data_IF_637262446975
#
_entry.id   IF_637262446975
#
_cell.length_a   1.000
_cell.length_b   1.000
_cell.length_c   1.000
_cell.angle_alpha   90.00
_cell.angle_beta   90.00
_cell.angle_gamma   90.00
#
_symmetry.space_group_name_H-M   'P 1'
#
loop_
_entity.id
_entity.type
_entity.pdbx_description
1 polymer ?
#
# COMPACT_ATOMS: atom_id res chain seq x y z
N UNK A 1 -10.71 4.03 -3.97
CA UNK A 1 -8.71 3.63 -4.54
C UNK A 1 -8.23 4.24 -3.48
N UNK A 2 -7.11 3.60 -2.84
CA UNK A 2 -5.61 4.37 -2.25
C UNK A 2 -5.02 5.42 -2.88
N UNK A 3 -4.34 6.58 -2.10
CA UNK A 3 -3.52 7.27 -3.19
C UNK A 3 -4.10 8.89 -2.97
N UNK A 4 -3.49 9.93 -3.17
CA UNK A 4 -4.11 11.19 -3.03
C UNK A 4 -4.16 11.91 -4.80
N UNK A 5 -4.48 11.17 -5.91
CA UNK A 5 -3.99 11.40 -7.24
C UNK A 5 -5.32 12.30 -7.38
N UNK A 6 -6.57 11.76 -6.83
CA UNK A 6 -7.75 12.68 -7.43
C UNK A 6 -7.51 13.69 -6.70
N UNK A 7 -6.81 14.17 -5.46
CA UNK A 7 -6.51 15.74 -5.45
C UNK A 7 -5.72 16.32 -6.57
N UNK A 8 -5.05 16.05 -6.82
CA UNK A 8 -4.47 16.74 -8.26
C UNK A 8 -5.15 16.64 -9.59
N UNK A 9 -5.70 15.63 -9.79
CA UNK A 9 -6.57 15.53 -11.28
C UNK A 9 -7.57 15.55 -11.09
N UNK A 10 -8.10 15.11 -9.98
CA UNK A 10 -10.02 15.71 -9.77
C UNK A 10 -10.39 14.02 -10.38
N UNK A 11 -12.11 13.86 -9.57
CA UNK A 11 -12.38 12.54 -9.61
C UNK A 11 -13.16 11.66 -10.80
N UNK A 12 -13.58 13.00 -11.87
CA UNK A 12 -14.43 12.44 -13.03
C UNK A 12 -12.65 12.08 -14.18
N UNK A 13 -11.86 12.99 -13.88
CA UNK A 13 -10.67 12.52 -14.81
C UNK A 13 -9.94 11.14 -14.03
N UNK A 14 -9.86 10.92 -12.93
CA UNK A 14 -9.45 9.53 -12.81
C UNK A 14 -9.77 8.44 -12.94
N UNK A 15 -11.32 8.25 -12.68
CA UNK A 15 -12.13 7.69 -12.94
C UNK A 15 -11.99 7.34 -14.92
N UNK A 16 -11.92 7.94 -15.70
CA UNK A 16 -11.69 8.01 -17.05
C UNK A 16 -10.98 7.31 -17.26
N UNK A 17 -9.63 7.78 -16.57
CA UNK A 17 -8.04 7.28 -16.17
C UNK A 17 -7.92 5.59 -16.49
N UNK A 18 -8.95 5.36 -15.13
CA UNK A 18 -9.14 3.52 -14.51
C UNK A 18 -9.29 3.17 -15.37
N UNK A 19 -10.07 3.10 -16.68
CA UNK A 19 -10.90 2.77 -17.31
C UNK A 19 -9.56 2.29 -18.57
N UNK A 20 -9.27 3.70 -18.90
CA UNK A 20 -7.90 3.53 -20.23
C UNK A 20 -6.77 2.87 -19.45
N UNK A 21 -5.84 2.72 -18.58
CA UNK A 21 -4.82 1.89 -17.84
C UNK A 21 -5.48 0.94 -17.65
N UNK A 22 -6.61 -0.21 -17.18
CA UNK A 22 -6.93 -1.08 -17.23
C UNK A 22 -7.22 -2.09 -18.38
N UNK A 23 -7.55 -0.88 -19.10
CA UNK A 23 -7.62 -1.84 -20.65
C UNK A 23 -6.67 -1.65 -21.19
N UNK A 24 -5.26 -0.80 -21.27
CA UNK A 24 -3.95 -1.48 -21.29
C UNK A 24 -3.17 -2.71 -20.79
N UNK A 25 -3.36 -2.76 -18.87
CA UNK A 25 -3.07 -3.94 -18.69
C UNK A 25 -3.51 -4.85 -19.17
N UNK A 26 -5.43 -5.38 -19.86
CA UNK A 26 -5.50 -5.98 -20.50
C UNK A 26 -4.81 -6.45 -21.36
N UNK A 27 -4.56 -5.67 -22.70
CA UNK A 27 -4.11 -5.29 -23.62
C UNK A 27 -2.32 -6.48 -23.69
N UNK A 28 -2.02 -6.12 -22.80
CA UNK A 28 -0.49 -7.16 -21.70
C UNK A 28 -0.98 -8.22 -21.36
N UNK A 29 -1.54 -9.06 -20.66
CA UNK A 29 -2.09 -9.88 -20.57
C UNK A 29 -2.51 -10.02 -19.05
N UNK A 30 -3.07 -8.87 -18.57
CA UNK A 30 -3.55 -9.02 -16.89
C UNK A 30 -4.96 -10.26 -17.49
N UNK A 31 -5.49 -10.75 -16.27
CA UNK A 31 -6.37 -11.68 -16.14
C UNK A 31 -7.98 -10.83 -16.33
N UNK A 32 -9.09 -11.81 -17.18
CA UNK A 32 -9.95 -11.09 -17.65
C UNK A 32 -11.00 -10.98 -16.28
N UNK A 33 -11.06 -11.79 -15.60
CA UNK A 33 -11.98 -11.66 -14.36
C UNK A 33 -11.77 -10.05 -13.24
N UNK A 34 -12.80 -9.41 -13.61
CA UNK A 34 -12.97 -8.67 -12.84
C UNK A 34 -14.13 -8.72 -11.20
N UNK A 35 -14.03 -8.57 -10.11
CA UNK A 35 -14.19 -8.62 -8.98
C UNK A 35 -15.15 -7.24 -8.75
N UNK A 36 -16.01 -7.27 -8.00
CA UNK A 36 -16.53 -5.64 -7.21
C UNK A 36 -17.85 -5.69 -8.64
N UNK A 37 -17.77 -6.47 -9.51
CA UNK A 37 -18.83 -6.05 -10.71
C UNK A 37 -20.63 -6.21 -10.35
N UNK A 38 -20.81 -7.49 -9.37
CA UNK A 38 -22.08 -7.07 -8.76
C UNK A 38 -23.06 -6.14 -8.15
N UNK A 39 -23.52 -5.16 -8.58
CA UNK A 39 -24.13 -4.18 -7.95
C UNK A 39 -25.03 -4.24 -6.82
N UNK A 40 -25.77 -5.04 -7.07
CA UNK A 40 -26.50 -5.87 -5.51
C UNK A 40 -25.64 -6.15 -4.46
N UNK A 41 -24.93 -7.00 -4.91
CA UNK A 41 -23.99 -7.71 -3.80
C UNK A 41 -23.42 -7.17 -3.24
N UNK A 42 -22.66 -5.84 -3.61
CA UNK A 42 -21.96 -4.92 -2.90
C UNK A 42 -22.77 -3.84 -2.59
N UNK A 43 -23.86 -3.83 -3.19
CA UNK A 43 -24.90 -2.62 -1.99
C UNK A 43 -25.50 -3.27 -1.07
N UNK A 44 -25.50 -4.87 -0.95
CA UNK A 44 -26.31 -5.51 0.39
C UNK A 44 -24.95 -5.18 1.33
N UNK A 45 -23.64 -5.16 1.03
CA UNK A 45 -22.44 -5.32 1.83
C UNK A 45 -22.24 -4.11 2.16
N UNK A 46 -22.29 -3.26 1.59
CA UNK A 46 -22.30 -1.46 1.97
C UNK A 46 -23.23 -1.21 3.02
N UNK A 47 -24.66 -1.83 3.17
CA UNK A 47 -25.60 -1.44 3.83
C UNK A 47 -25.41 -2.29 4.84
N UNK A 48 -24.70 -3.58 5.30
CA UNK A 48 -24.60 -4.25 6.22
C UNK A 48 -23.31 -3.82 6.89
N UNK A 49 -22.24 -3.08 6.14
CA UNK A 49 -20.95 -2.47 6.56
C UNK A 49 -21.74 -1.20 7.18
N UNK A 50 -22.83 -0.69 6.42
CA UNK A 50 -23.04 0.98 7.60
C UNK A 50 -23.67 0.54 9.07
N UNK A 51 -24.43 -0.81 9.02
CA UNK A 51 -25.41 -0.79 9.89
C UNK A 51 -24.16 -1.20 11.62
N UNK A 52 -22.90 -1.84 10.80
CA UNK A 52 -21.65 -2.29 12.01
C UNK A 52 -20.98 -1.16 12.01
N UNK A 53 -21.17 -0.03 11.66
CA UNK A 53 -20.13 1.38 11.75
C UNK A 53 -19.21 1.17 10.99
N UNK A 54 -19.28 0.82 10.00
CA UNK A 54 -18.14 0.16 8.58
C UNK A 54 -18.45 1.07 7.34
N UNK A 55 -17.50 1.90 7.11
CA UNK A 55 -17.71 2.57 5.43
C UNK A 55 -16.95 1.54 4.48
N UNK A 56 -17.67 1.06 3.64
CA UNK A 56 -17.22 0.13 2.40
C UNK A 56 -16.46 1.28 1.04
N UNK A 57 -15.93 0.77 0.49
CA UNK A 57 -15.19 1.62 -0.53
C UNK A 57 -15.35 0.99 -1.71
N UNK A 58 -16.72 1.12 -2.44
CA UNK A 58 -16.73 0.08 -3.25
C UNK A 58 -15.79 0.58 -4.73
N UNK A 59 -15.13 -0.57 -4.84
CA UNK A 59 -14.43 -0.79 -5.92
C UNK A 59 -14.36 -2.14 -7.27
N UNK A 60 -14.09 -1.76 -7.78
CA UNK A 60 -13.92 -3.49 -9.22
C UNK A 60 -12.05 -3.28 -9.47
N UNK A 61 -12.09 -4.26 -9.19
CA UNK A 61 -10.84 -5.51 -8.74
C UNK A 61 -10.07 -6.59 -9.75
N UNK A 62 -9.21 -6.05 -10.59
CA UNK A 62 -8.34 -6.84 -11.34
C UNK A 62 -7.58 -7.70 -10.53
N UNK A 63 -7.02 -8.80 -9.94
CA UNK A 63 -6.40 -9.34 -9.15
C UNK A 63 -5.59 -10.10 -10.22
N UNK A 64 -3.94 -9.30 -9.92
CA UNK A 64 -3.12 -10.05 -11.35
C UNK A 64 -2.66 -11.59 -10.71
N UNK A 65 -2.31 -11.57 -9.86
CA UNK A 65 -1.57 -12.76 -9.22
C UNK A 65 0.03 -12.18 -9.55
N UNK A 66 1.22 -12.66 -8.53
CA UNK A 66 2.28 -12.55 -8.25
C UNK A 66 3.09 -12.72 -10.08
N UNK A 67 2.94 -13.71 -10.17
CA UNK A 67 3.52 -14.81 -11.52
C UNK A 67 2.98 -13.67 -12.51
N UNK A 68 1.71 -13.64 -12.40
CA UNK A 68 1.06 -12.94 -13.78
C UNK A 68 1.66 -11.53 -14.31
N UNK A 69 2.13 -10.58 -13.30
CA UNK A 69 2.92 -9.64 -12.73
C UNK A 69 4.03 -9.42 -13.53
N UNK A 70 4.45 -10.35 -13.28
CA UNK A 70 6.46 -11.00 -14.30
C UNK A 70 5.82 -11.26 -16.07
N UNK A 71 4.62 -11.74 -16.53
CA UNK A 71 4.70 -11.74 -17.44
C UNK A 71 3.50 -10.98 -17.94
N UNK A 72 2.95 -9.51 -17.86
CA UNK A 72 2.66 -8.66 -17.90
C UNK A 72 3.90 -7.44 -18.12
N UNK A 73 4.70 -7.41 -17.43
CA UNK A 73 5.81 -6.89 -17.24
C UNK A 73 6.43 -6.50 -18.70
N UNK A 74 6.99 -8.27 -18.37
CA UNK A 74 7.76 -8.96 -19.46
C UNK A 74 7.39 -8.39 -21.15
N UNK A 75 5.85 -8.34 -21.11
CA UNK A 75 5.89 -7.81 -22.25
C UNK A 75 5.60 -6.35 -22.60
N UNK A 76 5.16 -5.79 -22.03
CA UNK A 76 5.23 -4.25 -21.76
C UNK A 76 6.89 -3.81 -22.11
N UNK A 77 7.72 -4.56 -21.19
CA UNK A 77 9.05 -4.11 -21.63
C UNK A 77 9.46 -4.40 -23.26
N UNK A 78 9.45 -5.71 -23.35
CA UNK A 78 9.47 -5.71 -25.19
C UNK A 78 8.75 -4.59 -26.16
N UNK A 79 7.15 -4.52 -25.58
CA UNK A 79 6.80 -3.44 -26.27
C UNK A 79 7.61 -2.45 -26.34
N UNK A 80 8.70 -1.79 -25.67
CA UNK A 80 9.16 -0.33 -25.12
C UNK A 80 10.49 -0.57 -25.38
N UNK A 81 10.88 -1.25 -25.84
CA UNK A 81 12.74 -1.42 -26.36
C UNK A 81 12.48 -1.23 -27.62
N UNK A 82 11.89 -1.33 -28.52
CA UNK A 82 11.50 -0.97 -29.70
C UNK A 82 11.32 0.62 -29.81
N UNK A 83 11.10 1.33 -29.01
CA UNK A 83 10.13 2.42 -29.03
C UNK A 83 11.18 3.47 -28.53
N UNK A 84 11.56 3.27 -26.73
CA UNK A 84 12.60 3.89 -26.47
C UNK A 84 13.78 2.86 -25.33
N UNK A 85 14.89 4.02 -25.22
CA UNK A 85 16.11 3.80 -25.02
C UNK A 85 15.84 3.18 -23.80
N UNK A 86 16.28 2.13 -22.70
CA UNK A 86 16.59 1.20 -21.09
C UNK A 86 17.55 1.02 -21.22
N UNK A 87 18.17 2.21 -20.48
CA UNK A 87 19.27 1.85 -19.50
C UNK A 87 18.86 1.23 -18.22
N UNK A 88 19.31 0.01 -18.22
CA UNK A 88 19.19 -0.89 -16.47
C UNK A 88 20.53 -1.06 -15.60
N UNK A 89 20.36 -1.16 -15.00
CA UNK A 89 22.27 -0.67 -14.08
C UNK A 89 22.90 0.49 -14.15
N UNK A 90 21.99 1.34 -14.37
CA UNK A 90 22.37 3.05 -14.52
C UNK A 90 21.83 3.50 -13.72
N UNK A 91 22.07 4.23 -12.50
CA UNK A 91 21.45 4.52 -10.71
C UNK A 91 21.56 6.26 -11.59
N UNK A 92 20.53 6.72 -11.52
CA UNK A 92 20.84 8.52 -11.64
C UNK A 92 20.94 9.18 -10.28
N UNK A 93 22.34 10.33 -10.07
CA UNK A 93 22.65 10.60 -8.29
C UNK A 93 22.14 11.70 -8.29
N UNK A 94 21.90 13.04 -9.72
CA UNK A 94 20.93 14.03 -9.46
C UNK A 94 20.22 14.87 -10.64
N UNK A 95 19.45 15.76 -10.40
CA UNK A 95 18.27 16.46 -11.32
C UNK A 95 19.14 17.50 -11.17
N UNK A 96 19.58 17.36 -12.90
CA UNK A 96 20.47 19.31 -12.93
C UNK A 96 18.99 19.69 -13.98
N UNK A 97 19.51 21.45 -12.84
CA UNK A 97 18.34 22.41 -13.21
C UNK A 97 19.28 23.58 -13.52
N UNK A 98 18.99 24.47 -14.69
CA UNK A 98 19.20 25.64 -14.76
C UNK A 98 18.03 26.74 -14.37
N UNK A 99 18.14 27.24 -13.05
CA UNK A 99 17.31 28.51 -13.26
C UNK A 99 16.57 27.92 -12.42
N UNK A 100 15.06 28.03 -12.65
CA UNK A 100 13.58 27.09 -12.23
C UNK A 100 13.08 26.63 -13.55
N UNK A 101 14.12 25.74 -14.23
CA UNK A 101 14.03 24.66 -15.38
C UNK A 101 14.97 23.23 -15.07
N UNK A 102 14.32 22.04 -15.50
CA UNK A 102 14.94 20.98 -15.52
C UNK A 102 15.53 20.90 -16.99
N UNK A 103 17.07 20.25 -17.00
CA UNK A 103 17.76 20.50 -18.24
C UNK A 103 18.49 19.33 -18.12
N UNK A 104 18.25 18.15 -17.35
CA UNK A 104 18.61 17.04 -17.82
C UNK A 104 18.85 16.42 -16.47
N UNK A 105 19.68 14.99 -15.95
CA UNK A 105 20.20 14.32 -14.86
C UNK A 105 21.49 14.08 -15.04
N UNK A 106 22.01 13.54 -13.72
CA UNK A 106 23.68 13.61 -13.82
C UNK A 106 23.52 11.97 -13.29
N UNK A 107 24.64 10.63 -13.52
CA UNK A 107 24.08 9.19 -13.65
C UNK A 107 25.59 9.60 -12.13
N UNK A 108 25.53 8.06 -11.42
CA UNK A 108 26.50 7.82 -10.62
C UNK A 108 27.87 7.84 -11.72
N UNK A 109 27.93 7.73 -12.61
CA UNK A 109 29.34 7.40 -12.95
C UNK A 109 29.90 9.00 -13.10
N UNK A 110 28.93 10.04 -13.33
CA UNK A 110 29.17 11.44 -13.46
C UNK A 110 29.10 11.82 -15.42
N UNK A 111 28.37 10.68 -15.93
CA UNK A 111 27.64 11.17 -16.93
C UNK A 111 26.96 11.85 -17.28
N UNK A 112 26.44 13.16 -18.29
CA UNK A 112 25.27 13.80 -18.13
C UNK A 112 24.69 13.59 -18.98
N UNK A 113 23.37 13.57 -18.80
CA UNK A 113 22.28 13.08 -19.76
C UNK A 113 21.11 14.18 -19.80
N UNK A 114 21.36 14.99 -21.03
CA UNK A 114 20.83 16.34 -21.04
C UNK A 114 19.49 15.82 -21.54
N UNK A 115 18.46 16.22 -21.29
CA UNK A 115 17.09 16.34 -21.55
C UNK A 115 16.43 17.94 -21.41
N UNK A 116 15.17 17.92 -22.13
CA UNK A 116 14.37 18.80 -22.04
C UNK A 116 13.30 18.46 -21.13
N UNK A 117 12.81 17.58 -21.11
CA UNK A 117 12.23 16.97 -19.62
C UNK A 117 12.37 15.83 -18.86
N UNK A 118 11.96 16.05 -17.76
CA UNK A 118 12.64 14.84 -16.46
C UNK A 118 11.46 14.39 -15.76
N UNK A 119 10.88 13.39 -15.91
CA UNK A 119 9.92 12.27 -15.43
C UNK A 119 10.62 11.54 -13.83
N UNK A 120 9.85 12.28 -13.05
CA UNK A 120 10.93 11.26 -11.85
C UNK A 120 9.85 9.94 -11.18
N UNK A 121 10.32 9.16 -11.38
CA UNK A 121 9.42 7.70 -11.04
C UNK A 121 10.27 6.71 -10.44
N UNK A 122 11.32 7.28 -9.08
CA UNK A 122 11.61 6.06 -8.70
C UNK A 122 11.18 5.46 -7.54
N UNK A 123 9.70 4.96 -7.61
CA UNK A 123 9.11 4.29 -6.76
C UNK A 123 9.10 4.48 -5.45
N UNK A 124 8.88 3.10 -4.23
CA UNK A 124 8.97 3.59 -3.17
C UNK A 124 10.20 3.54 -2.26
N UNK A 125 11.24 2.76 -3.30
CA UNK A 125 12.97 2.02 -2.98
C UNK A 125 13.48 3.77 -2.81
N UNK A 126 13.50 4.32 -3.54
CA UNK A 126 13.95 5.75 -4.67
C UNK A 126 13.35 6.53 -3.57
N UNK A 127 12.18 6.83 -2.97
CA UNK A 127 11.55 7.70 -2.28
C UNK A 127 12.39 8.78 -1.20
N UNK A 128 13.16 8.76 -0.89
CA UNK A 128 14.31 8.86 0.03
C UNK A 128 15.30 9.43 -0.76
N UNK A 129 15.57 9.53 -1.65
CA UNK A 129 16.17 10.19 -2.73
C UNK A 129 15.74 11.12 -3.55
N UNK A 130 14.61 11.34 -3.75
CA UNK A 130 13.53 11.87 -4.17
C UNK A 130 13.56 13.22 -3.19
N UNK A 131 13.17 12.83 -1.74
CA UNK A 131 13.27 13.88 -0.70
C UNK A 131 14.35 14.61 -0.30
N UNK A 132 15.46 14.00 -0.88
CA UNK A 132 17.29 14.66 -0.72
C UNK A 132 16.86 15.71 -2.00
N UNK A 133 16.64 15.46 -3.19
CA UNK A 133 16.58 15.99 -4.27
C UNK A 133 15.40 17.27 -4.10
N UNK A 134 14.82 16.95 -3.96
CA UNK A 134 13.78 17.83 -3.51
C UNK A 134 14.19 18.96 -2.35
N UNK A 135 14.61 18.16 -0.91
CA UNK A 135 15.67 19.57 0.03
C UNK A 135 16.45 20.18 -1.04
N UNK A 136 17.41 19.48 -1.57
CA UNK A 136 18.45 20.28 -2.26
C UNK A 136 17.89 21.51 -3.74
N UNK A 137 16.57 21.02 -4.07
CA UNK A 137 16.17 22.23 -4.86
C UNK A 137 14.92 22.71 -4.50
N UNK A 138 14.92 23.01 -3.13
CA UNK A 138 14.01 23.52 -2.67
C UNK A 138 12.47 23.40 -3.16
N UNK A 139 12.12 22.53 -3.08
CA UNK A 139 10.54 21.49 -3.56
C UNK A 139 9.94 21.61 -2.20
N UNK A 140 8.97 21.97 -2.13
CA UNK A 140 8.10 21.74 -1.09
C UNK A 140 7.62 20.27 -0.84
N UNK A 141 7.56 19.56 0.41
CA UNK A 141 6.84 18.22 0.63
C UNK A 141 6.24 18.47 1.95
N UNK A 142 4.86 17.67 1.73
CA UNK A 142 4.06 17.21 2.35
C UNK A 142 4.24 16.59 3.26
N UNK A 143 4.26 15.54 4.92
CA UNK A 143 4.33 15.01 5.67
C UNK A 143 3.09 14.27 5.54
N UNK A 144 3.34 13.15 4.93
CA UNK A 144 2.07 12.24 4.78
C UNK A 144 1.93 11.60 6.19
N UNK A 145 0.96 10.91 6.45
CA UNK A 145 -0.05 10.07 7.61
C UNK A 145 1.52 8.63 8.10
N UNK A 146 1.31 8.02 8.82
CA UNK A 146 2.12 6.84 9.39
C UNK A 146 0.68 5.76 9.36
N UNK A 147 1.00 4.73 8.60
CA UNK A 147 -0.35 3.77 9.51
C UNK A 147 0.79 2.53 9.74
N UNK A 148 0.22 2.28 10.93
CA UNK A 148 0.82 1.59 11.96
C UNK A 148 -0.52 0.36 11.95
N UNK A 149 0.03 -0.86 12.56
CA UNK A 149 -0.92 -1.96 12.85
C UNK A 149 -0.63 -3.17 13.05
N UNK A 150 -1.28 -4.32 12.32
CA UNK A 150 -1.13 -5.43 12.91
C UNK A 150 -1.68 -6.19 11.25
N UNK A 151 -0.97 -7.68 10.99
CA UNK A 151 -1.86 -8.62 10.07
C UNK A 151 -3.15 -9.30 11.06
N UNK A 152 -3.89 -9.44 10.13
CA UNK A 152 -5.16 -10.38 10.44
C UNK A 152 -4.69 -11.98 9.73
N UNK A 153 -5.07 -12.80 10.15
CA UNK A 153 -5.11 -14.00 9.62
C UNK A 153 -6.28 -15.01 10.38
N UNK A 154 -7.05 -15.31 9.51
CA UNK A 154 -8.63 -15.75 10.00
C UNK A 154 -9.14 -17.39 8.60
N UNK A 155 -9.28 -18.49 9.09
CA UNK A 155 -9.73 -19.27 8.50
C UNK A 155 -10.83 -18.83 6.96
N UNK A 156 -10.38 -18.69 5.72
CA UNK A 156 -11.04 -18.39 4.36
C UNK A 156 -12.15 -17.95 4.43
N UNK A 157 -12.90 -19.31 4.83
CA UNK A 157 -14.36 -19.26 5.27
C UNK A 157 -15.05 -18.36 5.68
N UNK A 158 -14.76 -17.54 6.76
CA UNK A 158 -14.86 -16.50 7.51
C UNK A 158 -14.80 -15.11 7.12
N UNK A 159 -14.74 -15.46 6.00
CA UNK A 159 -14.11 -14.37 4.87
C UNK A 159 -14.83 -14.12 3.34
N UNK A 160 -15.23 -15.47 2.77
CA UNK A 160 -15.29 -15.97 1.86
C UNK A 160 -16.41 -15.36 0.73
N UNK A 161 -17.61 -14.70 1.60
CA UNK A 161 -18.57 -14.09 0.86
C UNK A 161 -17.88 -12.51 0.67
N UNK A 162 -17.34 -12.05 1.49
CA UNK A 162 -16.62 -10.52 0.78
C UNK A 162 -15.61 -10.68 -0.01
N UNK A 163 -14.68 -11.86 0.07
CA UNK A 163 -13.68 -12.13 -0.40
C UNK A 163 -14.17 -12.64 -2.42
N UNK A 164 -15.46 -13.45 -2.38
CA UNK A 164 -15.85 -13.75 -3.54
C UNK A 164 -17.00 -12.71 -3.94
N UNK A 165 -17.20 -11.60 -3.40
CA UNK A 165 -17.76 -10.43 -4.30
C UNK A 165 -17.34 -9.14 -4.49
N UNK A 166 -15.97 -9.13 -3.46
CA UNK A 166 -15.31 -7.61 -3.71
C UNK A 166 -13.58 -7.94 -4.00
N UNK A 167 -13.10 -9.25 -3.60
CA UNK A 167 -11.49 -9.99 -3.89
C UNK A 167 -11.24 -9.39 -2.49
N UNK A 168 -10.86 -7.68 -2.25
CA UNK A 168 -10.23 -6.76 -1.58
C UNK A 168 -11.44 -6.39 -1.05
N UNK A 169 -12.05 -6.44 0.28
CA UNK A 169 -13.24 -5.41 1.12
C UNK A 169 -12.33 -4.22 1.85
N UNK A 170 -12.32 -3.26 1.15
CA UNK A 170 -11.85 -2.16 1.11
C UNK A 170 -13.03 -1.25 2.33
N UNK A 171 -12.75 -1.49 3.90
CA UNK A 171 -13.54 -0.80 4.93
C UNK A 171 -12.64 -0.07 5.84
N UNK A 172 -13.30 0.91 6.22
CA UNK A 172 -13.07 2.03 6.93
C UNK A 172 -14.03 2.23 8.13
N UNK A 173 -13.47 2.12 9.54
CA UNK A 173 -13.60 2.40 10.69
C UNK A 173 -13.03 3.43 11.16
N UNK A 174 -13.92 4.44 12.11
CA UNK A 174 -13.53 5.63 13.10
C UNK A 174 -13.96 4.93 14.55
N UNK A 175 -12.21 4.57 15.35
CA UNK A 175 -12.44 3.85 16.34
C UNK A 175 -13.23 5.26 17.41
N UNK A 176 -14.45 4.28 18.31
CA UNK A 176 -15.59 4.55 19.48
C UNK A 176 -14.45 5.43 20.29
N UNK A 177 -13.21 4.82 20.71
CA UNK A 177 -12.32 5.49 22.11
C UNK A 177 -11.85 6.39 21.63
N UNK A 178 -11.04 6.20 20.38
CA UNK A 178 -9.97 7.60 20.17
C UNK A 178 -10.01 8.26 18.45
N UNK A 179 -11.31 8.04 17.93
CA UNK A 179 -11.86 8.85 16.36
C UNK A 179 -10.99 8.77 15.34
N UNK A 180 -9.91 7.36 15.68
CA UNK A 180 -8.90 7.46 14.64
C UNK A 180 -9.05 6.37 13.62
N UNK A 181 -8.82 6.80 12.31
CA UNK A 181 -9.10 6.18 11.05
C UNK A 181 -8.26 4.74 11.57
N UNK A 182 -9.25 3.85 11.25
CA UNK A 182 -8.42 2.19 10.84
C UNK A 182 -9.27 2.03 9.87
N UNK A 183 -8.55 0.97 9.03
CA UNK A 183 -8.47 0.76 7.14
C UNK A 183 -8.00 -0.44 7.13
N UNK A 184 -8.60 -1.50 6.47
CA UNK A 184 -8.39 -2.47 5.72
C UNK A 184 -7.35 -2.43 4.68
N UNK A 185 -6.23 -3.34 4.52
CA UNK A 185 -5.19 -3.08 3.40
C UNK A 185 -4.75 -4.85 3.19
N UNK A 186 -4.56 -5.03 1.61
CA UNK A 186 -4.25 -5.53 0.97
C UNK A 186 -4.55 -7.13 1.24
N UNK A 187 -5.92 -7.01 1.50
CA UNK A 187 -6.40 -8.33 1.29
C UNK A 187 -5.85 -9.76 0.14
N UNK A 188 -5.61 -10.81 1.26
CA UNK A 188 -5.05 -12.07 0.20
C UNK A 188 -5.82 -12.82 0.68
N UNK A 189 -6.68 -13.37 0.21
CA UNK A 189 -7.88 -14.66 0.25
C UNK A 189 -7.03 -16.00 0.03
N UNK A 190 -7.16 -16.74 0.87
CA UNK A 190 -6.48 -18.09 0.81
C UNK A 190 -4.82 -17.99 0.84
N UNK A 191 -4.05 -16.91 1.09
CA UNK A 191 -2.80 -16.23 1.07
C UNK A 191 -2.09 -16.76 1.98
N UNK A 192 -1.03 -15.63 1.89
CA UNK A 192 0.16 -16.61 3.13
C UNK A 192 0.18 -15.03 3.74
N UNK A 193 0.67 -14.96 5.00
CA UNK A 193 1.51 -13.64 5.78
C UNK A 193 2.98 -14.39 5.40
N UNK A 194 3.99 -12.91 5.44
CA UNK A 194 5.06 -12.89 5.44
C UNK A 194 5.76 -12.00 5.99
N UNK A 195 7.24 -12.46 6.16
CA UNK A 195 8.06 -11.30 6.31
C UNK A 195 8.22 -10.21 5.71
N UNK A 196 8.28 -8.84 5.56
CA UNK A 196 8.99 -7.86 4.66
C UNK A 196 10.20 -6.89 5.47
N UNK A 197 10.68 -7.00 4.72
CA UNK A 197 12.67 -6.33 5.04
C UNK A 197 12.43 -5.06 4.73
N UNK A 198 12.85 -3.97 5.58
CA UNK A 198 13.25 -2.71 5.06
C UNK A 198 14.37 -2.31 5.50
N UNK A 199 15.50 -2.40 4.93
CA UNK A 199 16.96 -1.99 5.68
C UNK A 199 17.33 -2.90 6.90
N UNK A 200 16.89 -2.53 7.94
CA UNK A 200 17.81 -3.07 9.57
C UNK A 200 16.46 -3.44 10.60
N UNK A 201 15.04 -3.46 9.67
CA UNK A 201 13.87 -4.00 10.28
C UNK A 201 13.23 -4.51 9.65
N UNK A 202 12.36 -5.82 9.91
CA UNK A 202 11.32 -6.56 9.09
C UNK A 202 10.24 -6.55 10.11
N UNK A 203 9.53 -6.02 9.16
CA UNK A 203 7.41 -5.89 9.42
C UNK A 203 6.93 -7.17 8.41
N UNK A 204 5.58 -7.40 9.14
CA UNK A 204 4.87 -8.29 8.47
C UNK A 204 4.19 -7.82 6.92
N UNK A 205 3.66 -8.53 6.37
CA UNK A 205 2.74 -8.36 4.95
C UNK A 205 2.50 -9.79 4.82
N UNK A 206 1.11 -9.78 3.64
CA UNK A 206 0.30 -11.02 2.71
C UNK A 206 0.75 -11.07 1.51
N UNK A 207 0.84 -11.73 1.00
CA UNK A 207 0.95 -12.10 -0.60
C UNK A 207 -0.18 -13.17 -0.77
N UNK A 208 -0.50 -13.48 -2.04
CA UNK A 208 -1.66 -14.84 -2.92
C UNK A 208 -0.49 -14.99 -3.94
N UNK A 209 -0.50 -16.58 -4.23
CA UNK A 209 0.01 -17.27 -5.10
C UNK A 209 -0.90 -17.75 -5.93
N UNK A 210 -0.78 -17.87 -7.81
CA UNK A 210 -1.50 -18.21 -8.68
C UNK A 210 -2.32 -19.50 -8.31
N UNK A 211 -0.97 -20.23 -8.29
CA UNK A 211 -0.57 -21.26 -7.91
C UNK A 211 -0.71 -22.74 -6.38
N UNK A 212 -0.84 -21.46 -5.17
CA UNK A 212 -0.82 -22.24 -3.54
C UNK A 212 -1.81 -21.62 -3.39
N UNK A 213 -2.61 -22.20 -2.52
CA UNK A 213 -3.60 -21.91 -1.95
C UNK A 213 -3.43 -22.57 0.01
N UNK A 214 -3.36 -21.51 0.53
CA UNK A 214 -3.63 -21.70 2.12
C UNK A 214 -5.45 -21.64 2.85
N UNK A 215 -5.46 -22.53 3.69
CA UNK A 215 -6.60 -22.54 4.34
C UNK A 215 -7.26 -21.55 5.02
N UNK A 216 -6.27 -19.95 4.55
CA UNK A 216 -6.58 -18.79 5.74
C UNK A 216 -6.89 -18.12 4.72
N UNK A 217 -7.49 -16.31 4.76
CA UNK A 217 -7.19 -15.34 4.60
C UNK A 217 -6.36 -14.41 5.62
N UNK A 218 -5.95 -13.59 4.90
CA UNK A 218 -5.09 -12.85 5.62
C UNK A 218 -5.38 -11.08 5.15
N UNK A 219 -4.71 -10.24 5.80
CA UNK A 219 -4.90 -9.01 5.43
C UNK A 219 -4.48 -7.76 6.66
N UNK A 220 -3.94 -6.56 6.14
CA UNK A 220 -3.64 -5.79 7.32
C UNK A 220 -4.94 -5.06 7.80
N UNK A 221 -4.71 -4.58 9.32
CA UNK A 221 -5.59 -3.38 9.88
C UNK A 221 -4.64 -2.65 10.15
N UNK A 222 -4.62 -1.42 9.83
CA UNK A 222 -3.55 -0.32 9.92
C UNK A 222 -4.85 1.08 10.78
N UNK A 223 -4.24 1.88 11.24
CA UNK A 223 -4.09 2.74 12.15
C UNK A 223 -3.55 4.49 10.88
N UNK A 224 -4.31 5.34 10.96
CA UNK A 224 -3.70 6.02 10.04
C UNK A 224 -3.19 7.09 11.22
N UNK A 225 -2.03 7.68 11.69
CA UNK A 225 -1.54 8.68 12.18
C UNK A 225 -0.69 9.95 11.76
N UNK A 226 -1.49 10.90 11.64
CA UNK A 226 -1.16 12.11 11.22
C UNK A 226 -0.37 13.04 12.55
N UNK A 227 0.72 13.27 12.36
CA UNK A 227 1.67 13.62 13.09
C UNK A 227 1.80 15.49 12.78
N UNK A 228 1.57 16.40 13.60
CA UNK A 228 1.59 18.00 13.29
C UNK A 228 2.86 18.46 13.56
N UNK A 229 3.00 19.13 15.00
CA UNK A 229 4.05 19.76 15.80
C UNK A 229 4.40 19.14 17.22
N UNK A 230 5.32 19.27 17.56
CA UNK A 230 6.66 19.73 16.81
C UNK A 230 7.50 18.76 16.04
N UNK A 231 6.84 17.56 15.96
CA UNK A 231 6.95 16.04 15.50
C UNK A 231 6.84 15.87 13.78
N UNK A 232 8.10 15.86 13.20
CA UNK A 232 7.37 15.88 11.46
C UNK A 232 8.47 14.47 11.06
N UNK A 233 8.65 13.47 11.62
CA UNK A 233 9.31 12.15 11.25
C UNK A 233 8.42 10.89 11.26
N UNK A 234 6.91 10.82 10.88
CA UNK A 234 6.27 9.83 11.27
C UNK A 234 6.75 8.37 10.61
N UNK A 235 7.84 8.79 9.29
CA UNK A 235 8.76 7.39 8.97
C UNK A 235 9.72 6.56 10.59
N UNK A 236 10.31 7.41 10.80
CA UNK A 236 11.11 7.21 11.89
C UNK A 236 9.91 6.72 12.98
N UNK A 237 8.60 6.97 13.42
CA UNK A 237 7.92 7.13 14.54
C UNK A 237 7.90 4.96 13.93
N UNK A 238 7.37 4.53 12.85
CA UNK A 238 7.07 3.25 12.40
C UNK A 238 7.80 2.83 12.56
N UNK A 239 9.53 3.25 12.29
CA UNK A 239 10.66 1.97 12.35
C UNK A 239 11.15 1.81 13.65
N UNK A 240 10.80 2.97 14.22
CA UNK A 240 11.06 2.46 15.94
C UNK A 240 10.20 1.32 16.59
N UNK A 241 8.46 1.00 16.35
CA UNK A 241 7.84 0.22 16.54
C UNK A 241 8.27 -0.56 16.16
N UNK A 242 8.93 -1.06 14.67
CA UNK A 242 9.27 -2.06 14.27
C UNK A 242 10.54 -2.78 14.96
N UNK A 243 11.29 -1.83 15.23
CA UNK A 243 12.57 -2.27 16.03
C UNK A 243 12.64 -3.26 17.09
N UNK A 244 11.36 -2.30 18.28
CA UNK A 244 11.12 -2.89 19.32
C UNK A 244 10.55 -4.23 19.04
N UNK A 245 9.41 -4.42 18.46
CA UNK A 245 9.17 -6.26 17.86
C UNK A 245 10.01 -6.79 17.77
N UNK A 246 10.95 -5.92 16.70
CA UNK A 246 12.01 -7.22 15.98
C UNK A 246 13.24 -7.45 17.74
N UNK A 247 13.09 -6.46 18.29
CA UNK A 247 14.03 -7.09 19.65
C UNK A 247 13.18 -7.83 20.58
N UNK A 248 11.96 -7.97 20.83
CA UNK A 248 11.40 -8.28 21.63
C UNK A 248 11.03 -10.10 20.94
N UNK A 249 11.43 -10.52 19.89
CA UNK A 249 10.84 -11.50 19.20
C UNK A 249 11.87 -12.14 18.10
N UNK A 250 13.51 -11.63 18.21
CA UNK A 250 14.05 -11.69 16.76
C UNK A 250 13.29 -11.85 15.51
N UNK A 251 12.39 -10.90 15.31
CA UNK A 251 11.38 -11.02 14.04
C UNK A 251 10.31 -10.59 14.10
N UNK A 252 9.61 -11.18 13.67
CA UNK A 252 7.58 -11.05 13.82
C UNK A 252 6.40 -11.46 15.40
N UNK A 253 6.73 -10.93 15.30
CA UNK A 253 5.44 -11.03 16.91
C UNK A 253 4.18 -11.75 16.24
N UNK A 254 3.67 -12.66 16.61
CA UNK A 254 2.39 -13.45 16.45
C UNK A 254 1.46 -13.78 18.05
N UNK A 255 0.37 -13.54 18.10
CA UNK A 255 -0.64 -13.18 19.33
C UNK A 255 -1.97 -13.98 19.07
N UNK A 256 -2.26 -14.61 19.73
CA UNK A 256 -3.87 -14.65 19.42
C UNK A 256 -4.73 -13.65 19.95
N UNK A 257 -5.57 -13.26 19.17
CA UNK A 257 -6.50 -12.04 19.36
C UNK A 257 -7.11 -12.65 20.65
N UNK A 258 -7.25 -13.93 21.64
CA UNK A 258 -8.04 -13.82 22.44
C UNK A 258 -7.36 -14.11 23.67
N UNK A 259 -5.98 -14.11 23.65
CA UNK A 259 -4.90 -13.74 24.35
C UNK A 259 -4.58 -12.29 24.84
N UNK A 260 -4.55 -11.51 23.58
CA UNK A 260 -4.55 -10.13 23.52
C UNK A 260 -5.08 -9.69 24.51
N UNK A 261 -6.67 -9.99 24.17
CA UNK A 261 -8.18 -9.27 24.91
C UNK A 261 -7.82 -9.78 26.46
N UNK A 262 -7.25 -11.00 26.58
CA UNK A 262 -6.95 -11.34 28.34
C UNK A 262 -5.55 -10.62 28.90
N UNK A 263 -5.04 -9.57 28.23
CA UNK A 263 -4.22 -9.03 29.00
C UNK A 263 -2.69 -10.39 28.85
N UNK A 264 -2.99 -10.84 28.06
CA UNK A 264 -1.37 -12.16 28.07
C UNK A 264 -0.68 -12.87 27.03
N UNK A 265 0.46 -12.53 27.04
CA UNK A 265 1.42 -13.54 25.72
C UNK A 265 0.75 -14.69 25.34
N UNK A 266 1.19 -15.06 23.74
CA UNK A 266 0.72 -16.32 23.27
C UNK A 266 1.97 -17.32 23.15
N UNK A 267 1.75 -18.35 23.64
CA UNK A 267 2.78 -19.34 23.66
C UNK A 267 2.55 -20.45 22.75
N UNK A 268 3.79 -21.00 22.21
CA UNK A 268 3.88 -22.08 21.04
C UNK A 268 2.45 -23.44 21.29
N UNK A 269 2.13 -23.79 22.59
CA UNK A 269 1.07 -24.65 23.07
C UNK A 269 -0.15 -23.89 22.58
N UNK A 270 -0.07 -22.95 22.60
CA UNK A 270 -1.75 -21.98 22.62
C UNK A 270 -2.31 -21.64 21.17
N UNK A 271 -0.90 -21.66 20.40
CA UNK A 271 -1.50 -21.82 19.18
C UNK A 271 -1.45 -22.93 18.36
N UNK A 272 -1.12 -23.77 18.83
CA UNK A 272 -0.86 -25.17 18.20
C UNK A 272 -2.56 -25.82 18.57
N UNK A 273 -3.02 -25.42 19.80
CA UNK A 273 -4.07 -25.92 19.64
C UNK A 273 -5.65 -24.42 19.34
N UNK A 274 -4.96 -23.53 18.38
CA UNK A 274 -6.07 -23.23 17.74
C UNK A 274 -6.20 -23.60 16.42
N UNK A 275 -7.43 -23.19 15.97
CA UNK A 275 -8.49 -23.79 14.90
C UNK A 275 -7.67 -22.82 13.71
N UNK A 276 -7.12 -21.74 13.80
CA UNK A 276 -6.33 -21.12 12.95
C UNK A 276 -4.74 -21.91 12.63
N UNK A 277 -4.33 -22.19 11.74
CA UNK A 277 -2.91 -22.41 11.67
C UNK A 277 -1.68 -21.06 10.85
N UNK A 278 -0.87 -21.04 11.85
CA UNK A 278 -0.25 -19.54 11.33
C UNK A 278 0.34 -20.47 9.72
N UNK A 279 -0.09 -19.28 8.81
CA UNK A 279 0.42 -19.38 7.64
C UNK A 279 2.08 -19.16 8.26
N UNK A 280 2.91 -17.96 8.31
CA UNK A 280 3.84 -17.96 8.83
C UNK A 280 4.49 -18.56 10.06
N UNK A 281 5.37 -19.44 9.78
CA UNK A 281 5.86 -20.46 10.84
C UNK A 281 7.10 -19.79 11.70
N UNK A 282 7.82 -18.84 10.61
CA UNK A 282 8.81 -18.23 11.40
C UNK A 282 8.53 -17.04 12.47
N UNK A 283 6.93 -16.92 12.23
CA UNK A 283 6.83 -15.92 13.59
C UNK A 283 6.52 -16.47 15.21
N UNK A 284 7.09 -15.60 15.76
CA UNK A 284 7.53 -15.75 17.52
C UNK A 284 6.40 -15.43 18.06
N UNK A 285 6.03 -16.25 18.87
CA UNK A 285 4.63 -16.28 19.76
C UNK A 285 4.78 -15.41 20.75
N UNK A 286 3.75 -14.11 21.06
CA UNK A 286 4.57 -12.70 22.06
C UNK A 286 3.73 -11.87 22.41
N UNK A 287 3.95 -10.97 22.70
CA UNK A 287 2.62 -9.90 23.02
C UNK A 287 2.77 -8.98 22.76
N UNK A 288 1.57 -8.68 21.53
CA UNK A 288 2.05 -6.99 20.79
C UNK A 288 1.72 -5.88 21.72
N UNK A 289 1.38 -6.14 23.04
CA UNK A 289 1.07 -5.16 24.03
C UNK A 289 2.23 -4.02 24.65
N UNK A 290 3.61 -4.86 24.40
CA UNK A 290 4.65 -4.39 24.77
C UNK A 290 5.45 -3.92 23.61
N UNK A 291 4.76 -4.16 22.19
CA UNK A 291 5.42 -3.41 21.10
C UNK A 291 4.75 -2.16 20.51
N UNK A 292 3.39 -2.39 20.65
CA UNK A 292 2.15 -1.59 20.12
C UNK A 292 1.36 -0.84 20.99
N UNK A 293 1.58 0.82 21.12
CA UNK A 293 0.76 1.50 21.99
C UNK A 293 -0.94 1.17 22.28
N UNK A 294 -1.19 1.22 23.17
CA UNK A 294 -2.43 0.94 23.80
C UNK A 294 -3.75 1.87 23.09
N UNK A 295 -3.62 2.69 22.35
CA UNK A 295 -4.24 3.53 21.41
C UNK A 295 -4.45 2.97 19.84
N UNK A 296 -3.36 1.81 19.29
CA UNK A 296 -3.56 1.44 18.24
C UNK A 296 -4.25 0.33 18.49
N UNK A 297 -4.11 -0.76 19.82
CA UNK A 297 -4.35 -2.02 19.86
C UNK A 297 -6.05 -1.58 20.47
N UNK A 298 -6.36 -0.91 20.82
CA UNK A 298 -7.75 -0.74 20.96
C UNK A 298 -8.49 -0.58 19.55
N UNK A 299 -8.14 0.50 18.96
CA UNK A 299 -8.48 1.01 17.52
C UNK A 299 -9.03 -0.38 16.99
N UNK A 300 -7.48 -1.05 16.88
CA UNK A 300 -7.51 -2.79 15.87
C UNK A 300 -8.44 -3.25 16.56
N UNK A 301 -8.80 -3.76 17.63
CA UNK A 301 -9.87 -4.62 18.90
C UNK A 301 -11.10 -3.68 18.04
N UNK A 302 -11.24 -2.51 18.11
CA UNK A 302 -12.92 -2.26 17.48
C UNK A 302 -13.09 -2.21 16.09
N UNK A 303 -12.21 -2.19 15.63
CA UNK A 303 -12.75 -2.42 13.95
C UNK A 303 -12.81 -3.88 13.73
N UNK A 304 -11.98 -4.80 14.47
CA UNK A 304 -12.87 -6.60 14.55
C UNK A 304 -13.85 -6.59 14.95
N UNK A 305 -14.04 -6.02 16.18
CA UNK A 305 -15.53 -6.42 16.92
C UNK A 305 -16.66 -6.15 15.88
N UNK A 306 -16.55 -4.29 15.17
CA UNK A 306 -17.19 -4.23 14.14
C UNK A 306 -17.30 -4.93 12.78
N UNK A 307 -16.12 -5.38 12.57
CA UNK A 307 -16.11 -6.93 11.07
C UNK A 307 -16.71 -7.99 11.78
N UNK A 308 -17.03 -8.35 12.94
CA UNK A 308 -17.21 -9.54 12.87
C UNK A 308 -18.96 -9.54 12.79
N UNK A 309 -19.41 -8.10 12.87
CA UNK A 309 -21.09 -7.96 12.65
C UNK A 309 -21.66 -8.48 10.87
N UNK A 310 -20.05 -8.43 10.27
CA UNK A 310 -20.32 -8.17 8.66
C UNK A 310 -19.73 -10.11 8.02
N UNK A 311 -18.34 -10.83 9.18
CA UNK A 311 -18.00 -11.68 8.66
C UNK A 311 -17.55 -12.34 10.02
N UNK A 312 -18.80 -12.69 10.58
CA UNK A 312 -19.37 -13.25 11.65
C UNK A 312 -17.72 -14.91 12.07
N UNK A 313 -17.05 -14.42 12.99
CA UNK A 313 -15.86 -15.21 13.05
C UNK A 313 -14.19 -14.84 13.38
N UNK A 314 -14.75 -13.61 12.73
CA UNK A 314 -13.54 -12.72 12.74
C UNK A 314 -13.05 -12.26 14.06
N UNK A 315 -13.86 -12.01 14.35
CA UNK A 315 -13.40 -11.38 15.81
C UNK A 315 -13.09 -12.98 16.84
N UNK A 316 -12.85 -14.23 16.33
CA UNK A 316 -12.78 -15.42 17.07
C UNK A 316 -11.79 -15.13 17.93
N UNK A 317 -11.75 -15.59 19.13
CA UNK A 317 -10.39 -16.01 20.16
C UNK A 317 -9.10 -16.36 19.35
N UNK A 318 -9.33 -17.16 18.13
CA UNK A 318 -7.70 -17.65 17.35
C UNK A 318 -7.62 -17.40 16.26
N UNK A 319 -8.45 -15.56 16.32
CA UNK A 319 -7.88 -14.71 14.95
C UNK A 319 -6.41 -14.66 15.48
N UNK A 320 -5.58 -14.72 14.29
CA UNK A 320 -3.99 -14.40 14.62
C UNK A 320 -3.90 -12.78 14.40
N UNK A 321 -3.03 -12.44 14.95
CA UNK A 321 -2.27 -10.97 14.81
C UNK A 321 -0.69 -11.48 14.80
N UNK A 322 -0.06 -10.85 13.76
CA UNK A 322 0.92 -10.42 13.61
C UNK A 322 1.76 -8.75 14.04
N UNK A 323 2.80 -8.88 14.23
CA UNK A 323 2.62 -7.08 14.31
C UNK A 323 4.52 -7.28 14.41
N UNK A 324 5.37 -5.97 13.57
CA UNK A 324 4.18 -4.84 13.55
C UNK A 324 4.33 -4.53 12.11
N UNK A 325 2.72 -4.61 11.33
CA UNK A 325 2.27 -3.87 9.94
C UNK A 325 2.25 -2.72 9.81
N UNK A 326 3.51 -1.92 9.41
CA UNK A 326 4.16 -0.50 9.19
C UNK A 326 3.83 -0.23 7.50
N UNK A 327 3.14 1.26 7.13
CA UNK A 327 3.21 1.56 5.66
C UNK A 327 3.99 2.56 5.33
N UNK A 328 5.35 2.57 5.48
CA UNK A 328 6.18 3.90 4.86
C UNK A 328 5.45 4.46 3.91
N UNK A 329 4.99 5.85 4.12
CA UNK A 329 4.70 6.79 3.00
C UNK A 329 5.77 7.36 2.56
N UNK A 330 6.35 7.48 0.81
CA UNK A 330 6.56 8.81 0.88
C UNK A 330 6.47 9.89 0.94
N UNK A 331 7.59 10.83 1.35
CA UNK A 331 6.79 12.44 1.34
C UNK A 331 6.17 12.85 -0.03
N UNK A 332 4.67 13.51 0.40
CA UNK A 332 4.25 13.53 -0.57
C UNK A 332 4.41 15.40 -1.00
N UNK A 333 4.73 15.14 -3.13
CA UNK A 333 5.00 16.38 -3.40
C UNK A 333 3.84 17.20 -3.52
N UNK A 334 4.41 18.92 -3.81
CA UNK A 334 3.76 19.80 -4.00
C UNK A 334 4.14 19.40 -5.50
N UNK A 335 3.07 19.42 -6.47
CA UNK A 335 2.70 19.59 -7.68
C UNK A 335 1.66 20.22 -8.51
N UNK A 336 1.69 20.56 -9.70
CA UNK A 336 0.58 21.03 -10.31
C UNK A 336 -0.61 19.83 -10.66
N UNK A 337 -1.99 20.23 -11.54
CA UNK A 337 -2.53 19.24 -11.80
C UNK A 337 -1.99 18.51 -12.90
N UNK A 338 -1.25 18.96 -13.41
CA UNK A 338 -0.24 18.05 -14.65
C UNK A 338 1.19 17.07 -13.84
N UNK A 339 0.79 17.18 -12.91
CA UNK A 339 2.33 16.32 -11.74
C UNK A 339 3.10 17.01 -12.22
N UNK A 340 3.46 18.30 -11.99
CA UNK A 340 4.76 19.18 -12.58
C UNK A 340 5.31 19.52 -11.56
N UNK A 341 6.44 20.00 -11.09
CA UNK A 341 6.81 20.40 -9.46
C UNK A 341 7.01 22.14 -10.17
N UNK A 342 7.24 22.72 -8.69
CA UNK A 342 7.38 23.57 -9.15
C UNK A 342 8.86 24.69 -10.17
N UNK A 343 9.82 23.46 -10.12
CA UNK A 343 10.70 23.54 -11.51
C UNK A 343 10.10 23.09 -12.70
N UNK A 344 10.44 24.27 -13.80
CA UNK A 344 9.54 23.70 -15.08
C UNK A 344 9.81 22.35 -15.97
N UNK A 345 9.42 22.09 -16.20
CA UNK A 345 10.20 20.55 -17.04
C UNK A 345 10.19 19.21 -16.09
N UNK A 346 9.75 19.31 -14.59
CA UNK A 346 9.82 18.33 -14.05
C UNK A 346 8.98 17.57 -13.29
N UNK A 347 8.88 16.75 -13.80
CA UNK A 347 7.50 16.16 -13.12
C UNK A 347 7.82 15.35 -12.16
N UNK A 348 7.08 14.51 -11.65
CA UNK A 348 7.19 13.25 -10.61
C UNK A 348 6.21 12.79 -10.31
N UNK A 349 6.01 11.54 -10.14
CA UNK A 349 4.79 10.62 -10.64
C UNK A 349 4.94 9.30 -9.89
N UNK A 350 4.13 8.21 -9.29
CA UNK A 350 4.41 7.31 -8.90
C UNK A 350 3.93 7.41 -7.56
N UNK A 351 4.41 5.87 -6.72
CA UNK A 351 4.35 6.21 -5.22
C UNK A 351 5.54 6.71 -4.41
N UNK A 352 6.31 7.21 -5.57
CA UNK A 352 8.06 7.70 -4.48
C UNK A 352 7.50 9.05 -4.58
N UNK A 353 7.05 9.70 -5.20
CA UNK A 353 6.54 10.80 -5.27
C UNK A 353 5.50 11.37 -4.10
N UNK A 354 4.87 9.80 -3.54
CA UNK A 354 4.03 10.35 -2.42
C UNK A 354 2.61 11.02 -2.74
N UNK A 355 2.36 10.67 -3.70
CA UNK A 355 1.04 11.03 -5.11
C UNK A 355 0.05 9.93 -5.11
N UNK A 356 0.42 8.67 -5.11
CA UNK A 356 -0.29 7.50 -5.73
C UNK A 356 -0.62 6.53 -4.58
N UNK A 357 -0.78 5.21 -4.61
CA UNK A 357 -1.19 4.23 -4.26
C UNK A 357 -1.46 2.82 -5.18
N UNK A 358 -0.13 2.11 -5.57
CA UNK A 358 -0.68 0.82 -6.07
C UNK A 358 -0.53 1.16 -7.84
N UNK A 359 -0.82 -0.04 -8.24
CA UNK A 359 -0.33 -0.18 -9.83
C UNK A 359 -1.01 0.97 -10.55
N UNK A 360 -2.61 0.55 -10.44
CA UNK A 360 -3.81 1.49 -11.08
C UNK A 360 -3.03 3.01 -11.25
N UNK A 361 -3.15 3.76 -10.43
CA UNK A 361 -2.96 4.93 -9.83
C UNK A 361 -1.30 5.88 -10.47
N UNK A 362 -0.21 5.02 -9.72
CA UNK A 362 0.87 5.23 -10.35
C UNK A 362 1.00 4.65 -12.03
N UNK A 363 0.22 4.04 -12.47
CA UNK A 363 0.34 3.60 -14.20
C UNK A 363 -0.74 5.21 -14.63
N UNK A 364 -1.33 5.38 -13.84
CA UNK A 364 -2.47 6.66 -14.11
C UNK A 364 -1.40 7.90 -14.41
N UNK A 365 -0.20 8.33 -12.87
CA UNK A 365 0.24 9.22 -12.93
C UNK A 365 1.22 9.70 -14.29
N UNK A 366 2.24 8.04 -14.22
CA UNK A 366 2.15 8.23 -16.08
C UNK A 366 2.02 8.75 -17.11
N UNK A 367 0.71 8.61 -17.33
CA UNK A 367 -0.18 8.95 -18.55
C UNK A 367 -0.74 10.05 -18.31
N UNK A 368 -0.64 10.63 -17.38
CA UNK A 368 -1.26 11.87 -17.09
C UNK A 368 0.55 13.25 -17.26
N UNK A 369 1.27 12.83 -16.70
CA UNK A 369 2.44 13.67 -16.81
C UNK A 369 3.36 13.41 -18.50
N UNK A 370 2.89 11.95 -19.18
CA UNK A 370 3.27 11.98 -20.34
C UNK A 370 2.04 12.56 -21.42
N UNK A 371 0.87 12.97 -21.21
CA UNK A 371 -0.07 13.37 -21.97
C UNK A 371 0.08 15.09 -21.98
N UNK A 372 0.47 15.48 -20.66
CA UNK A 372 1.30 17.08 -20.78
C UNK A 372 2.55 17.16 -21.73
N UNK A 373 3.11 16.20 -21.50
CA UNK A 373 4.65 16.17 -22.35
C UNK A 373 4.33 16.53 -23.93
N UNK A 374 3.40 15.40 -24.03
CA UNK A 374 2.74 15.17 -25.89
C UNK A 374 2.00 16.36 -25.93
N UNK A 375 1.62 17.33 -25.38
CA UNK A 375 0.36 18.31 -25.83
C UNK A 375 1.55 19.55 -25.80
N UNK A 376 2.65 19.60 -24.84
CA UNK A 376 3.80 20.47 -25.69
C UNK A 376 4.76 20.34 -26.67
N UNK A 377 4.24 19.30 -27.13
CA UNK A 377 5.36 19.06 -28.28
C UNK A 377 4.46 19.00 -29.26
N UNK A 378 3.04 19.42 -29.50
CA UNK A 378 2.48 19.28 -30.38
C UNK A 378 1.48 18.22 -31.24
N UNK A 379 2.04 17.04 -30.26
CA UNK A 379 1.41 15.82 -30.75
C UNK A 379 0.26 15.12 -30.22
N UNK A 380 -0.72 15.72 -31.00
CA UNK A 380 -2.20 15.76 -30.89
C UNK A 380 -2.28 14.17 -31.02
#
# INVERSE_FOLDING_TARGET
>A
MGGWLKEYIGERELRRLIEYVDSVYVKFGAPDRLHGTDEDLVKDIERRASIADLKLIPQKIRHLGTENCAKVLQRMRQYLERRAEIKTTTEVHRILVDGKKAVGVELADGERVPSRYVVVAPGRAGAEWLVSEATRLGLKTLNNPVDVGVRVEVPAHVTEELTEALYEPKLIYYSRSFDDMVRTFCFAPHGFVIAESHGDIITVNGQSYANKRSDNTNFALLVSTTFTKPFKNPIAYGKYLARLANLLSGGIIIQRLGDLITGRRSTEERIKRSIVKPTLKSATPGDLSFALPYRYLTDIREMLEAMDKLAPGIYAKHTMLYGVEVKFYSSRMKLSRHLETEIKNLFAIGDGAGITRGLMQASISGVVAASEIRRREGLS
#
